data_IF_161264087300
#
_entry.id   IF_161264087300
#
_cell.length_a   1.000
_cell.length_b   1.000
_cell.length_c   1.000
_cell.angle_alpha   90.00
_cell.angle_beta   90.00
_cell.angle_gamma   90.00
#
_symmetry.space_group_name_H-M   'P 1'
#
loop_
_entity.id
_entity.type
_entity.pdbx_description
1 polymer ?
#
# COMPACT_ATOMS: atom_id res chain seq x y z
N UNK A 1 -7.54 35.76 0.78
CA UNK A 1 -8.23 34.95 0.16
C UNK A 1 -7.42 34.18 1.25
N UNK A 2 -8.23 33.37 2.10
CA UNK A 2 -8.09 32.45 3.29
C UNK A 2 -7.16 31.18 3.51
N UNK A 3 -6.06 31.28 4.34
CA UNK A 3 -5.55 29.87 4.29
C UNK A 3 -5.75 28.57 3.59
N UNK A 4 -5.63 27.88 2.61
CA UNK A 4 -5.35 26.48 2.88
C UNK A 4 -4.38 25.98 3.59
N UNK A 5 -4.44 25.66 4.94
CA UNK A 5 -3.23 25.23 5.43
C UNK A 5 -3.46 23.66 5.49
N UNK A 6 -2.38 23.20 4.82
CA UNK A 6 -2.50 21.81 4.76
C UNK A 6 -1.83 21.08 5.79
N UNK A 7 -2.47 20.75 6.88
CA UNK A 7 -2.09 20.13 8.14
C UNK A 7 -3.11 18.96 8.05
N UNK A 8 -2.79 17.73 7.23
CA UNK A 8 -3.09 16.33 6.37
C UNK A 8 -2.35 15.68 6.00
N UNK A 9 -0.84 16.49 6.71
CA UNK A 9 0.22 15.36 6.21
C UNK A 9 0.82 14.29 7.50
N UNK A 10 0.30 13.12 7.27
CA UNK A 10 0.18 12.53 8.09
C UNK A 10 -0.63 11.16 7.50
N UNK A 11 0.06 9.87 8.12
CA UNK A 11 -0.56 8.86 8.34
C UNK A 11 -1.70 8.77 9.25
N UNK A 12 -3.29 8.21 8.67
CA UNK A 12 -4.26 8.59 10.09
C UNK A 12 -4.07 7.03 10.92
N UNK A 13 -4.88 7.45 11.91
CA UNK A 13 -4.63 6.11 13.07
C UNK A 13 -4.95 5.23 12.54
N UNK A 14 -5.99 5.20 11.78
CA UNK A 14 -6.63 3.34 10.80
C UNK A 14 -5.54 3.30 10.32
N UNK A 15 -4.27 3.84 9.59
CA UNK A 15 -3.00 3.60 8.98
C UNK A 15 -2.20 3.29 9.51
N UNK A 16 -2.35 3.66 10.84
CA UNK A 16 -1.32 3.11 11.94
C UNK A 16 -1.55 1.79 12.43
N UNK A 17 -2.80 1.60 12.62
CA UNK A 17 -3.65 0.17 13.52
C UNK A 17 -3.15 -1.02 12.96
N UNK A 18 -4.03 -0.46 11.13
CA UNK A 18 -3.63 -1.56 10.65
C UNK A 18 -2.32 -1.99 10.15
N UNK A 19 -1.13 -0.98 10.32
CA UNK A 19 0.11 -1.47 9.98
C UNK A 19 0.30 -1.91 11.70
N UNK A 20 0.34 -1.97 12.39
CA UNK A 20 0.81 -2.38 13.68
C UNK A 20 -0.38 -3.87 13.72
N UNK A 21 -1.46 -4.37 13.06
CA UNK A 21 -2.05 -5.69 13.21
C UNK A 21 -1.47 -6.54 12.57
N UNK A 22 -0.89 -6.15 11.33
CA UNK A 22 -0.07 -7.20 10.27
C UNK A 22 1.55 -7.18 10.77
N UNK A 23 1.88 -6.54 11.29
CA UNK A 23 3.33 -6.31 12.31
C UNK A 23 2.98 -8.09 13.44
N UNK A 24 2.25 -7.53 14.00
CA UNK A 24 2.03 -8.48 15.32
C UNK A 24 1.66 -9.90 14.78
N UNK A 25 0.51 -9.61 13.86
CA UNK A 25 0.47 -11.16 13.01
C UNK A 25 1.44 -11.83 12.03
N UNK A 26 3.21 -11.33 12.06
CA UNK A 26 4.32 -10.90 11.41
C UNK A 26 3.86 -11.05 9.56
N UNK A 27 3.08 -10.76 9.51
CA UNK A 27 2.17 -10.49 7.98
C UNK A 27 3.01 -9.19 7.36
N UNK A 28 4.41 -9.35 7.11
CA UNK A 28 5.25 -8.45 6.06
C UNK A 28 4.97 -7.99 5.12
N UNK A 29 4.05 -8.97 4.08
CA UNK A 29 3.30 -8.53 3.17
C UNK A 29 2.56 -7.48 3.47
N UNK A 30 1.11 -8.50 4.20
CA UNK A 30 -0.10 -7.29 4.25
C UNK A 30 0.02 -5.66 4.62
N UNK A 31 1.23 -5.42 5.22
CA UNK A 31 2.04 -4.89 6.51
C UNK A 31 2.61 -3.64 4.92
N UNK A 32 2.91 -4.12 3.84
CA UNK A 32 4.15 -3.15 2.90
C UNK A 32 2.63 -2.85 1.82
N UNK A 33 1.58 -3.84 1.72
CA UNK A 33 0.69 -3.47 1.16
C UNK A 33 -0.21 -1.91 1.64
N UNK A 34 -0.60 -2.66 3.01
CA UNK A 34 -1.64 -1.56 3.53
C UNK A 34 -0.55 0.11 3.74
N UNK A 35 0.44 0.14 3.62
CA UNK A 35 1.15 0.97 3.93
C UNK A 35 1.74 2.02 2.62
N UNK A 36 1.40 0.93 1.36
CA UNK A 36 1.48 1.76 -0.15
C UNK A 36 0.07 2.27 -0.36
N UNK A 37 -0.65 1.73 0.05
CA UNK A 37 -2.33 2.26 0.00
C UNK A 37 -2.73 2.79 1.46
N UNK A 38 -2.51 4.07 1.81
CA UNK A 38 -2.88 4.65 2.95
C UNK A 38 -3.55 5.82 2.79
N UNK A 39 -4.47 6.31 3.41
CA UNK A 39 -5.58 7.78 3.24
C UNK A 39 -4.93 8.86 3.28
N UNK A 40 -3.89 8.62 3.06
CA UNK A 40 -2.34 9.81 2.59
C UNK A 40 -2.75 10.35 1.35
N UNK A 41 -3.12 11.45 0.78
CA UNK A 41 -3.62 12.35 -0.14
C UNK A 41 -2.39 12.58 -0.74
N UNK A 42 -1.52 11.42 -1.14
CA UNK A 42 -0.22 11.76 -2.07
C UNK A 42 -0.27 10.29 -2.60
N UNK A 43 0.85 10.52 -3.57
CA UNK A 43 1.19 9.01 -4.27
C UNK A 43 1.73 8.02 -3.31
N UNK A 44 1.44 6.63 -3.75
CA UNK A 44 2.12 5.56 -2.93
C UNK A 44 3.80 6.18 -2.71
N UNK A 45 4.46 5.48 -1.54
CA UNK A 45 5.55 5.96 -1.05
C UNK A 45 6.61 4.96 -1.75
N UNK A 46 7.56 5.80 -2.38
CA UNK A 46 8.47 5.09 -3.07
C UNK A 46 8.86 3.77 -3.03
N UNK A 47 9.76 3.87 -1.61
CA UNK A 47 10.04 2.50 -0.46
C UNK A 47 9.70 1.23 -0.49
N UNK A 48 8.01 1.91 -0.12
CA UNK A 48 7.37 0.84 -0.31
C UNK A 48 6.27 0.01 -1.25
N UNK A 49 6.86 0.80 -2.65
CA UNK A 49 6.63 0.72 -4.69
C UNK A 49 7.99 -0.44 -4.62
N UNK A 50 8.98 0.02 -3.94
CA UNK A 50 10.50 -0.33 -4.14
C UNK A 50 10.55 -2.06 -3.62
N UNK A 51 10.19 -2.29 -2.28
CA UNK A 51 10.02 -3.28 -1.56
C UNK A 51 8.81 -4.36 -1.89
N UNK A 52 7.81 -3.68 -2.53
CA UNK A 52 6.80 -4.67 -2.99
C UNK A 52 7.52 -5.16 -4.30
N UNK A 53 8.39 -4.45 -5.27
CA UNK A 53 8.69 -4.62 -6.69
C UNK A 53 9.69 -5.87 -5.75
N UNK A 54 10.88 -6.22 -4.76
CA UNK A 54 11.61 -6.78 -4.62
C UNK A 54 10.69 -7.89 -3.79
N UNK A 55 9.55 -7.69 -3.46
CA UNK A 55 9.45 -8.51 -3.21
C UNK A 55 8.34 -9.78 -4.12
N UNK A 56 8.43 -9.30 -5.54
CA UNK A 56 7.74 -9.86 -6.84
C UNK A 56 8.85 -10.66 -7.35
N UNK A 57 10.64 -10.71 -6.65
CA UNK A 57 11.70 -11.62 -6.79
C UNK A 57 12.21 -12.56 -6.08
N UNK A 58 11.30 -12.31 -4.64
CA UNK A 58 11.81 -13.04 -4.11
C UNK A 58 10.60 -14.60 -3.73
N UNK A 59 11.52 -15.59 -4.02
CA UNK A 59 11.16 -17.56 -4.03
C UNK A 59 9.94 -17.88 -3.46
N UNK A 60 9.91 -17.39 -2.07
CA UNK A 60 9.49 -17.46 -0.52
C UNK A 60 7.61 -16.68 -0.47
N UNK A 61 7.78 -15.97 -1.62
CA UNK A 61 7.01 -14.65 -1.46
C UNK A 61 6.16 -15.47 -2.68
N UNK A 62 4.32 -15.35 -1.69
CA UNK A 62 3.22 -15.73 -2.51
C UNK A 62 2.74 -14.72 -3.55
N UNK A 63 2.94 -14.60 -4.74
CA UNK A 63 2.49 -13.92 -5.50
C UNK A 63 0.76 -13.49 -5.83
N UNK A 64 0.44 -14.41 -5.92
CA UNK A 64 -1.25 -14.90 -5.47
C UNK A 64 -1.52 -13.89 -4.62
N UNK A 65 -0.80 -14.31 -3.15
CA UNK A 65 -1.00 -13.53 -2.39
C UNK A 65 -1.14 -12.11 -2.04
N UNK A 66 -0.18 -11.74 -2.57
CA UNK A 66 0.54 -10.10 -2.91
C UNK A 66 -0.70 -9.66 -3.83
N UNK A 67 -1.04 -10.50 -4.79
CA UNK A 67 -2.33 -10.16 -5.56
C UNK A 67 -3.73 -9.99 -5.42
N UNK A 68 -3.97 -11.01 -4.11
CA UNK A 68 -5.03 -10.96 -3.19
C UNK A 68 -5.27 -9.59 -2.66
N UNK A 69 -4.13 -9.57 -1.84
CA UNK A 69 -4.10 -8.24 -1.02
C UNK A 69 -4.57 -7.27 -1.48
N UNK A 70 -4.02 -6.99 -2.93
CA UNK A 70 -3.76 -5.42 -3.55
C UNK A 70 -5.42 -5.43 -4.24
N UNK A 71 -6.15 -6.80 -4.74
CA UNK A 71 -7.78 -6.72 -4.82
C UNK A 71 -8.23 -6.45 -3.43
N UNK A 72 -8.21 -6.70 -2.40
CA UNK A 72 -8.46 -6.40 -0.76
C UNK A 72 -8.80 -5.07 -0.75
N UNK A 73 -7.69 -4.25 -1.35
CA UNK A 73 -7.91 -2.46 -0.79
C UNK A 73 -8.31 -2.02 -2.15
N UNK A 74 -8.93 -2.55 -3.19
CA UNK A 74 -9.52 -1.79 -4.21
C UNK A 74 -10.61 -2.16 -3.67
N UNK A 75 -11.45 -2.51 -2.81
CA UNK A 75 -12.80 -2.54 -2.16
C UNK A 75 -12.98 -1.67 -1.08
N UNK A 76 -12.12 -0.99 -0.58
CA UNK A 76 -12.06 0.13 0.25
C UNK A 76 -13.29 1.14 0.05
N UNK A 77 -14.29 1.24 1.47
CA UNK A 77 -14.39 2.60 0.58
C UNK A 77 -14.24 4.41 0.02
N UNK A 78 -12.77 3.39 0.35
CA UNK A 78 -11.84 4.95 0.83
C UNK A 78 -11.22 5.40 -0.73
N UNK A 79 -11.73 6.10 -0.94
CA UNK A 79 -11.41 6.15 -3.03
C UNK A 79 -9.43 6.44 -2.98
N UNK A 80 -8.64 7.24 -2.03
CA UNK A 80 -7.34 7.26 -2.37
C UNK A 80 -6.85 6.08 -1.81
N UNK A 81 -7.05 5.07 -1.24
CA UNK A 81 -6.58 3.83 -1.13
C UNK A 81 -7.07 2.88 -2.11
N UNK A 82 -8.21 2.98 -3.12
CA UNK A 82 -8.38 2.34 -4.08
C UNK A 82 -7.75 2.64 -5.35
N UNK A 83 -7.56 4.23 -5.14
CA UNK A 83 -6.74 4.37 -6.65
C UNK A 83 -4.78 4.31 -6.22
N UNK A 84 -4.64 4.06 -4.82
CA UNK A 84 -3.04 3.81 -4.36
C UNK A 84 -2.84 2.14 -4.71
N UNK A 85 -4.12 1.44 -4.76
CA UNK A 85 -3.79 -0.10 -5.08
C UNK A 85 -3.62 -0.22 -6.68
N UNK A 86 -5.00 0.24 -7.20
CA UNK A 86 -4.31 0.38 -8.84
C UNK A 86 -3.08 0.90 -9.19
N UNK A 87 -2.47 2.07 -8.75
CA UNK A 87 -1.14 2.59 -8.92
C UNK A 87 -0.22 1.86 -8.64
N UNK A 88 -0.22 0.82 -7.78
CA UNK A 88 0.68 -0.07 -7.12
C UNK A 88 0.61 -1.63 -7.74
N UNK A 89 -0.42 -1.74 -8.23
CA UNK A 89 -0.87 -3.21 -9.42
C UNK A 89 -0.50 -3.04 -10.54
N UNK A 90 -0.60 -1.52 -11.08
CA UNK A 90 0.37 -0.83 -12.65
C UNK A 90 1.52 -0.76 -12.07
N UNK A 91 2.34 -0.72 -11.20
CA UNK A 91 3.68 -0.64 -11.25
C UNK A 91 4.72 -1.89 -10.63
N UNK A 92 3.23 -3.11 -9.97
CA UNK A 92 4.31 -3.83 -10.12
C UNK A 92 4.35 -4.77 -11.69
N UNK A 93 3.37 -4.42 -12.46
CA UNK A 93 3.13 -4.93 -13.87
C UNK A 93 4.06 -4.04 -14.88
N UNK A 94 4.66 -2.97 -14.21
CA UNK A 94 5.86 -2.31 -15.00
C UNK A 94 7.36 -2.46 -14.47
N UNK A 95 7.03 -2.97 -13.72
CA UNK A 95 8.65 -3.00 -12.57
C UNK A 95 9.03 -4.47 -11.96
N UNK A 96 7.90 -4.93 -11.30
CA UNK A 96 7.90 -6.66 -11.19
C UNK A 96 8.59 -7.63 -11.75
N UNK A 97 8.60 -8.73 -11.27
CA UNK A 97 8.94 -10.53 -11.89
C UNK A 97 8.34 -10.61 -12.29
N UNK A 98 7.97 -11.29 -13.60
CA UNK A 98 7.16 -11.54 -14.64
C UNK A 98 6.75 -13.40 -14.42
#
# INVERSE_FOLDING_TARGET
>A
MSGLNVRMAGQTINDRLLAARHSIAGQGLAKSVCKATTEEMIAPKKKHLDYLVHCTNEPNVSIPQLANLLVERTQNTNWVVVYKALITVHHLLAYGNE
#
